data_IF_865876316800
#
_entry.id   IF_865876316800
#
_cell.length_a   1.000
_cell.length_b   1.000
_cell.length_c   1.000
_cell.angle_alpha   90.00
_cell.angle_beta   90.00
_cell.angle_gamma   90.00
#
_symmetry.space_group_name_H-M   'P 1'
#
loop_
_entity.id
_entity.type
_entity.pdbx_description
1 polymer ?
#
# COMPACT_ATOMS: atom_id res chain seq x y z
N UNK A 1 -12.48 -4.18 -6.02
CA UNK A 1 -11.25 -3.79 -6.80
C UNK A 1 -10.84 -3.03 -7.90
N UNK A 2 -9.93 -2.61 -7.67
CA UNK A 2 -10.00 -1.05 -8.66
C UNK A 2 -9.42 -1.42 -10.22
N UNK A 3 -10.40 -0.43 -11.21
CA UNK A 3 -10.05 -0.89 -12.43
C UNK A 3 -8.41 -0.31 -12.80
N UNK A 4 -7.56 -0.81 -14.35
CA UNK A 4 -6.47 -0.14 -14.86
C UNK A 4 -6.67 1.28 -15.40
N UNK A 5 -8.09 1.71 -15.39
CA UNK A 5 -8.69 2.59 -16.05
C UNK A 5 -8.73 3.80 -15.07
N UNK A 6 -8.86 3.85 -14.17
CA UNK A 6 -8.85 4.27 -12.12
C UNK A 6 -7.47 4.45 -12.00
N UNK A 7 -6.71 3.29 -12.31
CA UNK A 7 -5.50 3.52 -12.10
C UNK A 7 -4.46 4.68 -12.43
N UNK A 8 -4.89 4.37 -14.12
CA UNK A 8 -4.06 5.17 -15.39
C UNK A 8 -4.29 6.58 -14.43
N UNK A 9 -5.38 7.06 -14.51
CA UNK A 9 -6.25 8.30 -14.02
C UNK A 9 -5.27 9.06 -13.19
N UNK A 10 -5.26 8.15 -11.92
CA UNK A 10 -4.73 8.64 -10.88
C UNK A 10 -3.32 8.82 -10.66
N UNK A 11 -3.03 7.73 -11.59
CA UNK A 11 -1.41 7.92 -12.13
C UNK A 11 -0.88 9.79 -12.45
N UNK A 12 -2.17 9.79 -13.28
CA UNK A 12 -1.43 11.02 -14.24
C UNK A 12 -1.93 12.88 -12.83
N UNK A 13 -2.47 12.05 -11.67
CA UNK A 13 -3.11 13.49 -11.14
C UNK A 13 -1.87 13.32 -9.80
N UNK A 14 -1.86 12.16 -9.56
CA UNK A 14 -0.83 11.61 -8.11
C UNK A 14 -0.32 12.57 -8.18
N UNK A 15 0.42 13.87 -6.82
CA UNK A 15 1.44 14.14 -6.63
C UNK A 15 2.43 13.28 -5.56
N UNK A 16 3.39 12.99 -6.18
CA UNK A 16 4.67 11.46 -5.92
C UNK A 16 5.30 12.76 -4.96
N UNK A 17 5.82 13.54 -5.02
CA UNK A 17 6.75 14.72 -4.33
C UNK A 17 7.78 13.77 -4.62
N UNK A 18 8.39 13.62 -6.33
CA UNK A 18 9.08 12.98 -6.89
C UNK A 18 10.04 13.09 -8.36
N UNK A 19 10.85 13.31 -8.79
CA UNK A 19 11.04 13.80 -9.91
C UNK A 19 10.82 13.13 -10.95
N UNK A 20 10.73 11.91 -10.76
CA UNK A 20 10.51 10.73 -11.63
C UNK A 20 9.54 9.36 -10.94
N UNK A 21 8.39 9.39 -11.19
CA UNK A 21 7.60 8.01 -10.67
C UNK A 21 7.85 6.91 -11.46
N UNK A 22 8.04 6.11 -10.80
CA UNK A 22 8.08 4.73 -11.13
C UNK A 22 6.73 3.84 -10.97
N UNK A 23 6.20 2.80 -11.48
CA UNK A 23 5.47 1.93 -11.28
C UNK A 23 5.94 0.15 -12.65
N UNK A 24 6.01 -0.37 -11.88
CA UNK A 24 6.12 -1.44 -12.08
C UNK A 24 4.85 -2.43 -13.09
N UNK A 25 3.95 -2.51 -12.27
CA UNK A 25 2.64 -3.10 -12.74
C UNK A 25 1.32 -2.38 -11.55
N UNK A 26 0.13 -2.37 -12.70
CA UNK A 26 -1.09 -1.90 -12.29
C UNK A 26 -1.55 -2.83 -10.76
N UNK A 27 -1.04 -3.76 -10.22
CA UNK A 27 -1.34 -4.79 -9.07
C UNK A 27 -0.46 -4.47 -8.41
N UNK A 28 0.58 -3.91 -7.87
CA UNK A 28 1.29 -3.00 -7.08
C UNK A 28 0.75 -2.36 -6.38
N UNK A 29 0.08 -1.15 -7.19
CA UNK A 29 -1.19 -0.29 -6.64
C UNK A 29 -2.18 -0.68 -6.16
N UNK A 30 -3.04 -2.07 -6.69
CA UNK A 30 -4.05 -3.14 -6.23
C UNK A 30 -3.32 -3.52 -4.38
N UNK A 31 -2.25 -3.67 -4.64
CA UNK A 31 -1.50 -4.46 -3.65
C UNK A 31 -1.41 -3.28 -2.17
N UNK A 32 -1.00 -2.36 -2.12
CA UNK A 32 -0.66 -1.66 -2.12
C UNK A 32 -2.60 -0.50 -1.29
N UNK A 33 -3.15 -0.72 -2.31
CA UNK A 33 -4.68 0.04 -1.53
C UNK A 33 -5.58 -1.15 -0.67
N UNK A 34 -4.96 -2.87 -1.03
CA UNK A 34 -5.64 -3.41 0.01
C UNK A 34 -4.89 -3.64 1.38
N UNK A 35 -3.89 -3.24 1.40
CA UNK A 35 -3.06 -3.20 2.82
C UNK A 35 -3.35 -1.84 3.71
N UNK A 36 -3.67 -0.45 2.42
CA UNK A 36 -3.79 0.63 3.16
C UNK A 36 -5.41 0.60 3.70
N UNK A 37 -6.42 -0.16 2.59
CA UNK A 37 -7.54 -0.28 3.41
C UNK A 37 -8.01 -1.08 4.31
N UNK A 38 -7.47 -2.37 4.99
CA UNK A 38 -7.17 -3.08 5.89
C UNK A 38 -6.84 -2.27 6.98
N UNK A 39 -6.27 -1.25 7.36
CA UNK A 39 -5.46 0.09 8.58
C UNK A 39 -6.44 0.57 8.53
N UNK A 40 -6.76 0.86 10.32
CA UNK A 40 -7.50 1.79 11.11
C UNK A 40 -7.22 3.08 10.94
N UNK A 41 -8.08 4.00 10.27
CA UNK A 41 -8.21 5.51 9.76
C UNK A 41 -8.40 6.32 10.97
N UNK A 42 -7.35 7.50 11.30
CA UNK A 42 -7.31 7.98 11.85
C UNK A 42 -7.74 9.66 11.18
N UNK A 43 -8.42 10.34 12.32
CA UNK A 43 -9.11 11.69 11.95
C UNK A 43 -7.88 12.87 11.69
N UNK A 44 -6.93 12.77 11.83
CA UNK A 44 -5.49 13.42 11.74
C UNK A 44 -4.01 12.76 11.25
N UNK A 45 -3.48 13.37 9.75
CA UNK A 45 -2.25 12.51 9.49
C UNK A 45 -1.01 12.58 10.91
N UNK A 46 -0.93 11.39 11.41
CA UNK A 46 0.55 11.45 12.02
C UNK A 46 1.66 11.93 11.96
N UNK A 47 2.17 12.33 12.57
CA UNK A 47 3.65 13.42 12.65
C UNK A 47 4.50 12.23 12.02
N UNK A 48 4.62 10.97 12.27
CA UNK A 48 5.59 9.85 11.94
C UNK A 48 4.83 9.10 11.02
N UNK A 49 5.82 9.03 10.02
CA UNK A 49 5.51 7.97 8.82
C UNK A 49 6.05 6.94 9.02
N UNK A 50 5.44 6.25 7.99
CA UNK A 50 5.55 4.20 8.15
C UNK A 50 6.52 4.26 7.52
N UNK A 51 7.43 3.21 7.49
CA UNK A 51 7.93 2.61 6.32
C UNK A 51 6.84 1.16 5.53
N UNK A 52 5.48 1.99 5.12
CA UNK A 52 4.44 1.04 4.47
C UNK A 52 4.83 0.35 3.09
N UNK A 53 6.12 1.13 2.52
CA UNK A 53 6.43 0.23 1.60
C UNK A 53 7.05 -1.09 1.88
N UNK A 54 7.72 -1.28 2.68
CA UNK A 54 8.61 -2.12 3.24
C UNK A 54 7.70 -3.67 3.54
N UNK A 55 6.54 -3.00 4.83
CA UNK A 55 5.35 -3.55 4.87
C UNK A 55 4.85 -4.51 3.88
N UNK A 56 4.24 -3.35 3.03
CA UNK A 56 3.39 -4.02 1.81
C UNK A 56 3.90 -5.06 1.10
N UNK A 57 5.97 -4.41 0.92
CA UNK A 57 6.22 -5.42 -0.30
C UNK A 57 6.85 -6.89 0.88
N UNK A 58 6.81 -6.99 1.88
CA UNK A 58 6.70 -8.29 2.69
C UNK A 58 5.42 -8.91 2.80
N UNK A 59 4.60 -8.47 3.10
CA UNK A 59 3.33 -9.22 3.11
C UNK A 59 2.82 -9.75 1.74
N UNK A 60 2.82 -8.98 0.81
CA UNK A 60 2.40 -9.30 -0.35
C UNK A 60 3.26 -10.23 -0.91
N UNK A 61 4.55 -10.25 -0.73
CA UNK A 61 5.94 -11.01 -1.26
C UNK A 61 5.72 -10.61 -3.08
N UNK A 62 5.84 -9.26 -2.82
CA UNK A 62 5.69 -8.47 -4.32
C UNK A 62 6.35 -7.42 -4.34
N UNK A 63 7.38 -6.75 -4.84
CA UNK A 63 8.04 -5.44 -4.90
C UNK A 63 6.60 -4.17 -5.24
N UNK A 64 6.97 -3.48 -4.55
CA UNK A 64 6.09 -1.93 -4.67
C UNK A 64 6.96 -0.62 -4.33
N UNK A 65 6.46 0.42 -5.11
CA UNK A 65 7.21 1.20 -5.46
C UNK A 65 6.40 2.28 -3.90
N UNK A 66 7.15 3.40 -3.96
CA UNK A 66 6.82 4.44 -3.29
C UNK A 66 5.48 5.34 -4.14
N UNK A 67 5.86 5.09 -5.64
CA UNK A 67 4.61 5.93 -6.16
C UNK A 67 3.49 4.98 -6.56
N UNK A 68 3.72 3.45 -6.25
CA UNK A 68 2.45 2.64 -6.22
C UNK A 68 1.63 2.71 -4.69
N UNK A 69 2.73 2.99 -3.95
CA UNK A 69 1.56 3.51 -2.63
C UNK A 69 0.94 4.78 -2.40
N UNK A 70 1.66 5.95 -2.96
CA UNK A 70 1.20 6.92 -3.17
C UNK A 70 -0.22 6.97 -4.05
N UNK A 71 -0.22 6.24 -5.07
CA UNK A 71 -1.62 5.73 -6.00
C UNK A 71 -2.74 5.71 -5.69
N UNK A 72 -2.10 4.41 -4.61
CA UNK A 72 -2.80 3.51 -3.96
C UNK A 72 -4.10 4.64 -2.70
N UNK A 73 -2.90 5.58 -2.15
CA UNK A 73 -3.63 6.36 -0.78
C UNK A 73 -4.43 7.86 -2.05
N UNK A 74 -4.40 8.15 -3.11
CA UNK A 74 -5.14 8.60 -4.01
C UNK A 74 -6.20 8.49 -4.39
N UNK A 75 -6.32 7.05 -4.23
CA UNK A 75 -7.25 6.51 -5.04
C UNK A 75 -8.13 5.68 -3.41
N UNK A 76 -8.02 5.73 -2.59
CA UNK A 76 -8.67 5.16 -1.23
C UNK A 76 -9.70 6.38 -0.78
N UNK A 77 -11.07 6.10 -0.74
CA UNK A 77 -12.01 7.14 -0.42
C UNK A 77 -11.29 7.64 1.13
N UNK A 78 -10.95 7.16 1.95
CA UNK A 78 -10.76 7.52 3.42
C UNK A 78 -9.35 8.11 3.98
N UNK A 79 -8.27 7.78 2.83
CA UNK A 79 -7.15 7.72 3.12
C UNK A 79 -6.96 9.18 2.39
N UNK A 80 -5.66 9.71 3.50
CA UNK A 80 -5.87 10.98 3.16
C UNK A 80 -3.91 11.53 3.37
N UNK A 81 -3.20 12.67 3.11
CA UNK A 81 -2.06 12.79 3.19
C UNK A 81 -0.82 12.35 1.94
N UNK A 82 0.26 12.44 2.08
CA UNK A 82 1.17 11.56 1.28
C UNK A 82 2.06 11.29 1.78
N UNK A 83 2.74 9.87 1.01
CA UNK A 83 4.00 9.37 1.69
C UNK A 83 5.22 10.39 1.77
N UNK A 84 5.76 9.27 3.59
CA UNK A 84 5.39 8.17 3.77
C UNK A 84 4.06 8.70 5.10
N UNK A 85 3.76 9.93 4.76
CA UNK A 85 3.16 9.95 6.02
C UNK A 85 1.24 10.21 5.76
N UNK A 86 0.77 8.98 5.97
CA UNK A 86 -0.93 8.83 5.87
C UNK A 86 -2.15 8.86 6.83
N UNK A 87 -3.39 9.34 6.95
CA UNK A 87 -4.17 8.94 8.57
C UNK A 87 -4.53 8.03 8.78
N UNK A 88 -3.17 6.78 8.52
CA UNK A 88 -3.74 5.20 9.57
C UNK A 88 -2.79 5.62 11.44
N UNK A 89 -3.38 4.59 11.52
CA UNK A 89 -3.04 4.23 13.13
C UNK A 89 -1.47 4.11 12.91
N UNK A 90 -0.80 4.49 14.47
CA UNK A 90 0.28 3.84 14.23
C UNK A 90 0.36 2.12 14.88
N UNK A 91 -0.90 1.94 15.02
CA UNK A 91 -0.96 0.68 15.83
C UNK A 91 -1.29 -0.53 14.22
N UNK A 92 -0.57 -0.73 13.94
CA UNK A 92 -0.92 -1.23 12.00
C UNK A 92 -1.47 -2.28 12.27
N UNK A 93 -2.53 -2.69 11.43
CA UNK A 93 -3.66 -3.95 10.89
C UNK A 93 -3.06 -4.62 10.24
N UNK A 94 -2.58 -6.26 10.27
CA UNK A 94 -2.06 -7.17 9.36
C UNK A 94 -3.23 -7.38 8.97
N UNK A 95 -3.26 -7.30 7.17
CA UNK A 95 -4.51 -7.73 6.58
C UNK A 95 -4.09 -9.22 6.03
N UNK A 96 -5.18 -9.65 6.14
CA UNK A 96 -5.82 -10.96 5.95
C UNK A 96 -5.14 -11.37 4.52
N UNK A 97 -4.58 -12.36 4.03
CA UNK A 97 -4.27 -12.86 2.97
C UNK A 97 -5.16 -13.13 1.66
N UNK A 98 -6.67 -13.06 2.40
CA UNK A 98 -7.63 -13.20 1.06
C UNK A 98 -7.96 -12.27 0.31
N UNK A 99 -7.50 -11.34 0.98
CA UNK A 99 -7.49 -9.41 0.16
C UNK A 99 -6.46 -9.92 -1.37
N UNK A 100 -5.84 -10.47 -1.00
CA UNK A 100 -4.47 -10.32 -2.76
C UNK A 100 -4.97 -11.81 -3.35
N UNK A 101 -6.11 -12.62 -3.30
CA UNK A 101 -6.38 -13.75 -3.51
C UNK A 101 -6.80 -13.25 -5.49
N UNK A 102 -6.91 -11.86 -5.86
CA UNK A 102 -7.83 -11.87 -6.52
C UNK A 102 -6.59 -10.67 -7.27
N UNK A 103 -5.46 -10.86 -7.12
CA UNK A 103 -4.06 -9.86 -7.55
C UNK A 103 -3.12 -10.76 -8.59
N UNK A 104 -2.93 -10.45 -9.62
CA UNK A 104 -2.28 -11.59 -10.06
C UNK A 104 -0.74 -12.02 -10.20
N UNK A 105 0.30 -9.94 -9.56
CA UNK A 105 1.30 -10.53 -9.25
C UNK A 105 1.67 -10.66 -7.66
N UNK A 106 0.44 -10.97 -7.08
CA UNK A 106 1.14 -11.19 -5.52
C UNK A 106 2.14 -12.38 -5.42
N UNK A 107 2.97 -12.58 -4.15
CA UNK A 107 3.58 -13.92 -4.40
C UNK A 107 4.22 -13.52 -5.43
N UNK A 108 4.31 -12.92 -6.24
CA UNK A 108 5.63 -13.27 -7.90
C UNK A 108 7.51 -13.37 -7.10
N UNK A 109 7.51 -12.17 -6.08
CA UNK A 109 8.97 -12.42 -6.26
C UNK A 109 9.51 -13.36 -4.69
N UNK A 110 10.10 -14.27 -5.17
CA UNK A 110 10.75 -14.87 -4.31
C UNK A 110 11.51 -13.82 -3.30
N UNK A 111 11.42 -14.71 -1.73
CA UNK A 111 11.96 -14.01 -0.45
C UNK A 111 11.86 -12.89 -0.01
N UNK A 112 11.00 -12.10 -0.81
CA UNK A 112 10.11 -11.24 0.27
C UNK A 112 9.23 -11.54 1.31
N UNK A 113 8.10 -12.68 0.54
CA UNK A 113 7.43 -13.09 1.91
C UNK A 113 8.27 -13.61 3.62
N UNK A 114 9.51 -14.43 3.23
CA UNK A 114 10.09 -14.53 4.40
C UNK A 114 10.52 -13.90 5.33
N UNK A 115 10.85 -12.82 4.82
CA UNK A 115 11.08 -11.17 6.32
C UNK A 115 9.68 -11.10 6.66
N UNK A 116 8.33 -11.56 6.06
CA UNK A 116 7.28 -10.74 6.72
C UNK A 116 7.22 -11.63 8.04
N UNK A 117 6.80 -10.49 9.04
CA UNK A 117 6.99 -10.20 10.07
C UNK A 117 5.59 -9.99 11.23
N UNK A 118 4.88 -11.11 11.26
CA UNK A 118 3.31 -10.64 12.12
C UNK A 118 3.76 -9.68 13.19
N UNK A 119 4.60 -9.62 14.03
CA UNK A 119 4.85 -8.99 15.23
C UNK A 119 5.37 -7.61 14.86
N UNK A 120 5.58 -7.13 13.31
CA UNK A 120 5.11 -5.66 13.11
C UNK A 120 3.89 -5.09 13.03
N UNK A 121 2.95 -6.08 13.03
CA UNK A 121 1.67 -5.55 13.47
C UNK A 121 1.34 -5.75 14.75
N UNK A 122 0.00 -4.83 15.16
CA UNK A 122 -0.34 -4.63 16.17
C UNK A 122 -1.52 -5.34 16.65
N UNK A 123 -2.55 -5.55 15.40
CA UNK A 123 -3.72 -6.09 15.43
C UNK A 123 -3.77 -6.97 13.96
N UNK A 124 -4.58 -7.66 14.20
CA UNK A 124 -4.60 -8.85 12.36
C UNK A 124 -6.28 -8.85 12.54
N UNK A 125 -6.44 -8.68 11.11
CA UNK A 125 -7.64 -8.98 10.81
C UNK A 125 -8.39 -10.60 10.87
#
# INVERSE_FOLDING_TARGET
MISDKDIEKAKLRTDYNLESPHHEHNDCIRIAYEWLDAQKKTKTIPQCGHASKSLIERWAGRYVSQSDVSVAAELHPEIHGKFPRFNISARLTEPSLSRLNNIGEAFKHENYREFHKSKDYSVHE
#
